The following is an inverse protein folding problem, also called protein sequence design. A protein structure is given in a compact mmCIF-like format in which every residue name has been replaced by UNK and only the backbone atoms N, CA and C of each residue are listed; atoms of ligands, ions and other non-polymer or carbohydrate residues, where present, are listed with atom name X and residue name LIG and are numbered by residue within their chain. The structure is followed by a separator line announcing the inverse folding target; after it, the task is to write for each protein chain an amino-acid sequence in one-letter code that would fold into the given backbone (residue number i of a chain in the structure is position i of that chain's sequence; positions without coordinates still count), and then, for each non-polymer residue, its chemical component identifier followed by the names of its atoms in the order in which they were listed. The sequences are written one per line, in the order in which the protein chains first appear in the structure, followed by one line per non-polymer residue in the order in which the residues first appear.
data_IF_315751747376
#
_entry.id   IF_315751747376
#
_cell.length_a   1.000
_cell.length_b   1.000
_cell.length_c   1.000
_cell.angle_alpha   90.00
_cell.angle_beta   90.00
_cell.angle_gamma   90.00
#
_symmetry.space_group_name_H-M   'P 1'
#
loop_
_entity.id
_entity.type
_entity.pdbx_description
1 polymer ?
#
# COMPACT_ATOMS: atom_id res chain seq x y z
N UNK A 1 14.08 -28.29 -23.92
CA UNK A 1 14.41 -27.21 -23.96
C UNK A 1 13.28 -26.07 -24.10
N UNK A 2 12.08 -26.30 -24.78
CA UNK A 2 11.54 -25.65 -25.27
C UNK A 2 10.25 -25.54 -24.16
N UNK A 3 10.14 -26.10 -22.94
CA UNK A 3 8.85 -26.14 -22.04
C UNK A 3 9.02 -24.54 -21.84
N UNK A 4 10.09 -24.32 -21.17
CA UNK A 4 10.09 -22.70 -20.86
C UNK A 4 9.80 -21.43 -21.14
N UNK A 5 10.14 -21.77 -22.08
CA UNK A 5 9.91 -20.57 -23.19
C UNK A 5 8.64 -20.32 -23.62
N UNK A 6 7.99 -21.09 -24.03
CA UNK A 6 6.17 -21.01 -24.41
C UNK A 6 5.65 -20.45 -22.80
N UNK A 7 5.96 -21.28 -21.21
CA UNK A 7 5.41 -20.60 -20.21
C UNK A 7 5.55 -18.94 -19.98
N UNK A 8 7.02 -18.69 -20.56
CA UNK A 8 7.47 -17.78 -20.31
C UNK A 8 6.48 -16.14 -21.02
N UNK A 9 5.91 -16.78 -22.32
CA UNK A 9 5.76 -16.04 -23.25
C UNK A 9 3.78 -15.76 -22.55
N UNK A 10 3.29 -17.07 -22.42
CA UNK A 10 1.82 -17.46 -22.11
C UNK A 10 2.05 -16.30 -20.37
N UNK A 11 2.71 -16.41 -19.48
CA UNK A 11 3.15 -15.44 -18.71
C UNK A 11 3.01 -13.93 -18.98
N UNK A 12 3.99 -13.71 -19.67
CA UNK A 12 4.18 -12.38 -19.98
C UNK A 12 2.79 -11.71 -20.52
N UNK A 13 2.03 -12.63 -21.37
CA UNK A 13 1.08 -12.17 -22.57
C UNK A 13 -0.34 -11.93 -21.40
N UNK A 14 -0.28 -12.97 -20.56
CA UNK A 14 -1.37 -12.77 -19.32
C UNK A 14 -1.09 -11.33 -18.51
N UNK A 15 0.50 -10.97 -18.42
CA UNK A 15 0.44 -9.42 -17.60
C UNK A 15 -0.07 -8.28 -18.42
N UNK A 16 0.80 -8.91 -19.59
CA UNK A 16 0.13 -7.41 -20.33
C UNK A 16 -1.53 -7.10 -20.96
N UNK A 17 -2.21 -8.36 -21.02
CA UNK A 17 -3.43 -8.23 -21.17
C UNK A 17 -4.07 -8.06 -20.16
N UNK A 18 -3.67 -8.63 -18.98
CA UNK A 18 -4.71 -8.39 -17.72
C UNK A 18 -4.43 -6.87 -16.28
N UNK A 19 -2.73 -6.60 -16.72
CA UNK A 19 -2.26 -5.36 -15.94
C UNK A 19 -2.19 -4.22 -16.94
N UNK A 20 -1.45 -4.34 -17.77
CA UNK A 20 -0.70 -3.21 -19.11
C UNK A 20 -1.43 -2.99 -19.71
N UNK A 21 -2.06 -3.49 -20.53
CA UNK A 21 -2.87 -2.88 -21.81
C UNK A 21 -3.86 -1.86 -21.12
N UNK A 22 -4.36 -1.17 -22.12
CA UNK A 22 -4.82 0.13 -21.52
C UNK A 22 -6.82 -0.13 -21.48
N UNK A 23 -7.04 -1.67 -22.06
CA UNK A 23 -8.61 -1.83 -22.04
C UNK A 23 -7.87 -3.39 -20.75
N UNK A 24 -7.01 -3.39 -20.27
CA UNK A 24 -7.11 -4.33 -19.08
C UNK A 24 -8.12 -4.67 -17.99
N UNK A 25 -8.09 -5.55 -17.35
CA UNK A 25 -9.27 -5.99 -16.53
C UNK A 25 -8.05 -5.11 -15.36
N UNK A 26 -7.02 -5.21 -14.78
CA UNK A 26 -6.78 -4.12 -13.66
C UNK A 26 -5.47 -3.18 -14.34
N UNK A 27 -6.33 -1.92 -14.58
CA UNK A 27 -4.92 -1.00 -15.24
C UNK A 27 -4.11 -0.66 -14.15
N UNK A 28 -2.70 0.07 -14.80
CA UNK A 28 -1.83 0.07 -13.74
C UNK A 28 -2.44 1.46 -13.22
N UNK A 29 -3.88 2.11 -13.02
CA UNK A 29 -3.95 3.48 -12.29
C UNK A 29 -4.19 2.89 -10.91
N UNK A 30 -5.12 1.52 -11.07
CA UNK A 30 -5.39 0.43 -9.83
C UNK A 30 -4.13 0.33 -8.77
N UNK A 31 -2.76 -0.12 -9.43
CA UNK A 31 -1.82 -0.64 -8.88
C UNK A 31 -0.69 0.06 -8.56
N UNK A 32 -0.46 1.15 -9.68
CA UNK A 32 0.91 1.78 -9.85
C UNK A 32 0.70 3.84 -10.22
N UNK A 33 -0.64 3.80 -8.54
CA UNK A 33 -0.89 4.96 -8.92
C UNK A 33 0.17 6.22 -8.48
N UNK A 34 0.36 7.45 -9.56
CA UNK A 34 1.24 8.78 -9.17
C UNK A 34 0.72 9.51 -8.46
N UNK A 35 0.81 8.54 -7.18
CA UNK A 35 0.18 9.73 -5.91
C UNK A 35 1.11 9.89 -4.60
N UNK A 36 1.13 11.03 -4.10
CA UNK A 36 2.10 11.07 -2.78
C UNK A 36 1.23 10.62 -1.29
N UNK A 37 0.22 10.14 -1.78
CA UNK A 37 -0.17 9.32 -0.55
C UNK A 37 0.76 7.98 -0.20
N UNK A 38 1.03 7.94 1.05
CA UNK A 38 1.95 6.83 2.00
C UNK A 38 0.74 5.56 2.35
N UNK A 39 -0.46 6.15 2.26
CA UNK A 39 -1.36 4.85 2.13
C UNK A 39 -1.50 4.15 0.95
N UNK A 40 -0.53 2.56 0.89
CA UNK A 40 -0.34 1.86 -0.06
C UNK A 40 -1.75 0.67 0.36
N UNK A 41 -2.42 0.26 -0.70
CA UNK A 41 -3.34 -0.34 -0.97
C UNK A 41 -3.74 -1.45 -0.17
N UNK A 42 -2.61 -2.11 0.38
CA UNK A 42 -2.72 -3.62 1.06
C UNK A 42 -2.09 -3.48 3.07
N UNK A 43 -1.85 -2.04 3.30
CA UNK A 43 -1.16 -1.85 4.69
C UNK A 43 -2.58 -1.73 5.74
N UNK A 44 -3.71 -1.50 4.76
CA UNK A 44 -5.12 -1.57 5.99
C UNK A 44 -5.55 -3.45 6.41
N UNK A 45 -5.40 -3.74 5.11
CA UNK A 45 -5.86 -5.61 5.53
C UNK A 45 -4.34 -6.13 5.94
N UNK A 46 -3.44 -5.47 5.66
CA UNK A 46 -1.50 -6.51 6.86
C UNK A 46 -2.08 -5.95 7.95
N UNK A 47 -2.24 -4.85 7.88
CA UNK A 47 -2.71 -4.24 9.80
C UNK A 47 -3.87 -5.15 10.00
N UNK A 48 -5.10 -5.43 10.05
CA UNK A 48 -5.97 -5.97 10.43
C UNK A 48 -5.77 -7.57 10.65
N UNK A 49 -5.30 -8.39 9.80
CA UNK A 49 -4.56 -9.88 9.79
C UNK A 49 -3.72 -9.67 11.07
N UNK A 50 -2.27 -8.45 11.03
CA UNK A 50 -1.61 -8.71 11.87
C UNK A 50 -2.17 -8.55 13.42
N UNK A 51 -3.09 -7.96 13.28
CA UNK A 51 -4.38 -7.54 14.75
C UNK A 51 -5.07 -8.57 15.21
N UNK A 52 -5.20 -9.17 14.06
CA UNK A 52 -6.00 -10.39 14.70
C UNK A 52 -5.52 -11.76 14.79
N UNK A 53 -4.23 -12.02 14.15
CA UNK A 53 -3.05 -12.65 14.62
C UNK A 53 -2.98 -12.72 15.61
N UNK A 54 -2.26 -11.58 16.25
CA UNK A 54 -1.83 -11.29 17.44
C UNK A 54 -2.91 -11.76 18.73
N UNK A 55 -4.11 -11.77 18.14
CA UNK A 55 -5.20 -12.48 19.04
C UNK A 55 -5.38 -13.83 19.54
N UNK A 56 -4.43 -14.37 18.45
CA UNK A 56 -4.41 -15.55 18.83
C UNK A 56 -3.22 -16.65 19.26
N UNK A 57 -3.10 -16.99 20.76
CA UNK A 57 -1.53 -17.04 21.28
C UNK A 57 -1.41 -18.50 21.47
N UNK A 58 -2.73 -19.45 21.39
CA UNK A 58 -2.76 -21.16 21.35
C UNK A 58 -2.57 -21.61 19.90
N UNK A 59 -2.35 -22.45 19.67
CA UNK A 59 -2.53 -23.54 18.11
C UNK A 59 -3.59 -23.84 18.15
N UNK A 60 -4.45 -23.83 18.52
CA UNK A 60 -5.71 -23.82 18.02
C UNK A 60 -7.51 -22.97 19.07
N UNK A 61 -7.72 -22.14 18.87
CA UNK A 61 -8.43 -21.40 19.55
C UNK A 61 -9.46 -22.07 19.39
N UNK A 62 -10.44 -22.33 20.28
CA UNK A 62 -11.85 -22.73 20.01
C UNK A 62 -12.88 -21.37 19.47
N UNK A 63 -13.69 -21.77 19.38
CA UNK A 63 -14.58 -21.06 18.24
C UNK A 63 -15.36 -19.68 19.44
N UNK A 64 -15.02 -19.78 20.32
CA UNK A 64 -15.50 -18.69 21.28
C UNK A 64 -14.63 -18.20 21.69
N UNK A 65 -13.31 -18.13 21.95
CA UNK A 65 -12.44 -17.13 21.16
C UNK A 65 -11.76 -16.57 20.39
N UNK A 66 -12.29 -17.00 18.74
CA UNK A 66 -12.50 -16.71 17.89
C UNK A 66 -13.44 -15.60 17.50
N UNK A 67 -14.90 -15.54 18.46
CA UNK A 67 -15.89 -14.83 18.15
C UNK A 67 -15.59 -13.38 19.32
N UNK A 68 -14.94 -13.45 20.38
CA UNK A 68 -14.51 -12.53 20.99
C UNK A 68 -13.52 -11.87 20.19
N UNK A 69 -12.68 -12.25 19.53
CA UNK A 69 -11.33 -11.80 18.80
C UNK A 69 -11.93 -10.89 18.11
N UNK A 70 -13.12 -11.34 17.04
CA UNK A 70 -13.91 -10.71 16.04
C UNK A 70 -14.96 -9.49 16.51
N UNK A 71 -15.69 -9.94 17.57
CA UNK A 71 -16.21 -8.95 18.35
C UNK A 71 -15.39 -7.65 19.05
N UNK A 72 -13.94 -8.21 19.71
CA UNK A 72 -13.08 -6.84 20.33
C UNK A 72 -12.67 -5.89 18.92
N UNK A 73 -12.83 -6.59 17.80
CA UNK A 73 -11.95 -5.95 16.83
C UNK A 73 -13.00 -4.97 16.10
N UNK A 74 -14.07 -5.44 15.94
CA UNK A 74 -15.19 -5.10 15.37
C UNK A 74 -15.67 -3.62 16.30
N UNK A 75 -15.74 -3.89 17.62
CA UNK A 75 -16.08 -3.05 18.75
C UNK A 75 -15.14 -1.35 18.56
N UNK A 76 -13.52 -1.97 18.65
CA UNK A 76 -12.97 -0.64 18.66
C UNK A 76 -12.97 -0.21 16.96
N UNK A 77 -13.41 -0.57 16.10
CA UNK A 77 -13.88 -0.12 14.89
C UNK A 77 -14.58 0.88 14.78
N UNK A 78 -15.99 0.13 15.29
CA UNK A 78 -16.86 0.71 15.55
C UNK A 78 -16.92 2.34 16.18
N UNK A 79 -16.13 2.09 17.75
CA UNK A 79 -15.69 3.18 18.48
C UNK A 79 -15.08 4.26 17.71
N UNK A 80 -13.82 3.79 16.91
CA UNK A 80 -13.39 4.64 15.87
C UNK A 80 -14.21 5.54 14.81
N UNK A 81 -14.59 4.55 14.24
CA UNK A 81 -16.10 5.69 13.26
C UNK A 81 -16.39 6.21 13.80
N UNK A 82 -17.57 6.09 15.00
CA UNK A 82 -18.04 6.79 15.71
C UNK A 82 -17.76 8.39 16.22
N UNK A 83 -15.97 8.16 16.71
CA UNK A 83 -15.69 9.34 16.81
C UNK A 83 -14.57 10.27 15.82
N UNK A 84 -14.70 9.30 14.70
CA UNK A 84 -14.23 10.20 13.69
C UNK A 84 -15.29 10.91 12.75
N UNK A 85 -16.08 10.97 13.45
CA UNK A 85 -17.53 11.88 12.87
C UNK A 85 -17.52 12.79 14.19
N UNK A 86 -17.22 12.81 15.22
CA UNK A 86 -17.55 13.55 16.13
C UNK A 86 -16.13 14.75 16.41
N UNK A 87 -15.35 14.21 16.03
CA UNK A 87 -13.76 15.00 16.29
C UNK A 87 -13.34 15.49 15.44
N UNK A 88 -12.33 16.39 15.99
CA UNK A 88 -11.57 17.49 14.93
C UNK A 88 -10.80 16.63 13.84
N UNK A 89 -10.40 16.62 12.60
CA UNK A 89 -9.67 15.74 12.26
C UNK A 89 -8.02 14.94 12.79
N UNK A 90 -8.12 14.20 12.81
CA UNK A 90 -7.05 12.95 13.79
C UNK A 90 -6.29 13.46 13.18
N UNK A 91 -5.03 13.93 13.76
CA UNK A 91 -3.92 14.43 14.29
C UNK A 91 -2.83 13.16 13.76
N UNK A 92 -2.77 13.77 12.18
CA UNK A 92 -1.26 12.50 11.25
C UNK A 92 -0.06 12.49 12.25
N UNK A 93 0.44 11.81 11.96
CA UNK A 93 1.88 11.69 12.52
C UNK A 93 2.98 12.69 11.43
N UNK A 94 3.73 13.71 12.27
CA UNK A 94 4.31 14.60 11.50
C UNK A 94 5.04 14.02 10.58
N UNK A 95 5.90 12.80 11.06
CA UNK A 95 6.82 12.02 10.11
C UNK A 95 5.99 11.25 8.32
N UNK A 96 4.19 10.87 8.73
CA UNK A 96 3.79 10.70 7.73
C UNK A 96 3.08 11.99 6.74
N UNK A 97 3.60 13.40 7.24
CA UNK A 97 2.90 14.44 6.99
C UNK A 97 4.42 15.07 5.63
N UNK A 98 5.39 14.91 6.35
CA UNK A 98 6.62 15.45 5.96
C UNK A 98 7.27 14.26 4.82
N UNK A 99 6.91 12.95 4.72
CA UNK A 99 7.43 12.10 4.01
C UNK A 99 6.24 12.25 2.47
N UNK A 100 4.98 12.45 2.64
CA UNK A 100 3.86 12.75 1.34
C UNK A 100 4.33 14.04 0.89
N UNK A 101 4.61 15.10 1.78
CA UNK A 101 5.23 16.40 1.63
C UNK A 101 6.19 16.42 0.13
N UNK A 102 7.26 15.47 0.67
CA UNK A 102 8.76 15.23 0.00
C UNK A 102 8.50 14.59 -1.23
N UNK A 103 7.86 13.55 -1.38
CA UNK A 103 7.01 12.89 -2.24
C UNK A 103 6.49 13.81 -3.21
N UNK A 104 5.77 15.03 -2.84
CA UNK A 104 4.77 15.62 -3.45
C UNK A 104 5.78 16.64 -3.98
N UNK A 105 6.80 17.02 -3.96
CA UNK A 105 7.80 17.65 -4.09
C UNK A 105 8.38 17.24 -5.84
N UNK A 106 8.93 16.32 -5.09
CA UNK A 106 9.73 15.19 -6.19
C UNK A 106 8.95 14.86 -7.10
N UNK A 107 7.51 14.60 -7.16
CA UNK A 107 6.75 14.42 -8.12
C UNK A 107 6.47 15.51 -9.13
N UNK A 108 6.58 16.82 -8.66
CA UNK A 108 6.37 18.45 -8.93
C UNK A 108 7.51 18.47 -9.78
N UNK A 109 8.96 18.16 -9.19
CA UNK A 109 9.62 18.34 -10.46
C UNK A 109 9.68 17.22 -11.61
N UNK A 110 9.37 16.14 -11.20
CA UNK A 110 9.21 15.18 -12.16
C UNK A 110 8.19 15.91 -13.82
N UNK A 111 7.22 16.06 -12.77
CA UNK A 111 6.11 16.87 -13.70
C UNK A 111 6.40 17.65 -14.43
N UNK A 112 7.43 18.38 -13.72
CA UNK A 112 7.64 20.12 -14.60
C UNK A 112 9.02 19.75 -15.41
N UNK A 113 9.26 18.54 -15.39
CA UNK A 113 10.40 18.04 -16.68
C UNK A 113 11.99 18.44 -15.44
N UNK A 114 11.81 18.95 -14.81
CA UNK A 114 13.64 19.11 -13.67
C UNK A 114 14.16 18.75 -13.06
N UNK A 115 13.80 17.16 -13.42
CA UNK A 115 14.62 15.91 -13.48
C UNK A 115 13.79 14.83 -13.97
N UNK A 116 14.65 14.08 -14.26
CA UNK A 116 14.63 12.84 -15.19
C UNK A 116 13.68 11.70 -14.73
N UNK A 117 13.36 10.73 -14.94
CA UNK A 117 12.90 9.30 -15.06
C UNK A 117 13.76 8.59 -14.01
N UNK A 118 14.61 8.36 -14.39
CA UNK A 118 16.00 7.86 -13.09
C UNK A 118 16.44 8.33 -12.16
N UNK A 119 16.37 10.22 -11.87
CA UNK A 119 16.59 10.77 -10.89
C UNK A 119 15.80 10.49 -9.62
N UNK A 120 14.39 10.51 -10.07
CA UNK A 120 12.93 10.70 -9.57
C UNK A 120 12.58 9.03 -8.69
N UNK A 121 13.53 8.43 -10.15
CA UNK A 121 13.38 6.79 -8.95
C UNK A 121 14.23 6.60 -7.71
N UNK A 122 15.08 6.69 -7.62
CA UNK A 122 16.39 7.02 -6.92
C UNK A 122 15.86 7.89 -5.80
N UNK A 123 15.53 9.35 -6.02
CA UNK A 123 15.26 10.16 -4.96
C UNK A 123 13.93 9.48 -3.97
N UNK A 124 13.42 8.61 -4.54
CA UNK A 124 12.16 8.00 -3.45
C UNK A 124 12.32 6.35 -3.24
N UNK A 125 14.23 6.27 -3.84
CA UNK A 125 14.01 4.63 -3.13
C UNK A 125 14.91 4.41 -1.88
N UNK A 126 14.46 3.68 -1.38
CA UNK A 126 14.92 3.45 0.30
C UNK A 126 16.39 3.36 0.11
N UNK A 127 16.97 2.68 -1.04
CA UNK A 127 18.05 1.80 -0.99
C UNK A 127 18.88 3.10 -1.58
N UNK A 128 18.47 4.30 -1.78
CA UNK A 128 19.49 5.66 -2.39
C UNK A 128 18.82 6.42 -0.97
N UNK A 129 19.03 6.47 0.14
CA UNK A 129 19.17 7.05 0.92
C UNK A 129 19.70 8.83 0.43
N UNK A 130 19.04 10.04 0.71
CA UNK A 130 19.77 11.01 0.13
C UNK A 130 21.16 11.26 0.94
N UNK A 131 22.21 11.31 -0.09
CA UNK A 131 23.64 11.57 0.41
C UNK A 131 23.56 13.32 1.08
N UNK A 132 23.16 13.22 2.26
CA UNK A 132 23.08 14.64 2.79
C UNK A 132 24.72 15.40 2.55
N UNK A 133 24.82 16.44 1.66
CA UNK A 133 25.37 17.48 2.88
C UNK A 133 26.09 17.49 3.26
#
# INVERSE_FOLDING_TARGET
MESKAVLTFTFTDYVFDNYINTDCKFPPTLWAEFSSSICRTTNACESYHSKLNSMFYHSHPNIYLFLEAVQEIQTGNYIKINTAHTQRKVRRAKASVEKEYSIAQEMKRFTNGEIDRLTYVKSLSRKFPPQNL
#
